data_IF_304381638798
#
_entry.id   IF_304381638798
#
_cell.length_a   1.000
_cell.length_b   1.000
_cell.length_c   1.000
_cell.angle_alpha   90.00
_cell.angle_beta   90.00
_cell.angle_gamma   90.00
#
_symmetry.space_group_name_H-M   'P 1'
#
loop_
_entity.id
_entity.type
_entity.pdbx_description
1 polymer ?
#
# COMPACT_ATOMS: atom_id res chain seq x y z
N UNK A 1 10.26 11.95 -3.95
CA UNK A 1 10.95 13.13 -3.23
C UNK A 1 11.86 12.36 -2.56
N UNK A 2 13.03 12.77 -3.04
CA UNK A 2 14.33 12.67 -2.56
C UNK A 2 14.53 12.47 -0.85
N UNK A 3 14.07 11.56 -0.03
CA UNK A 3 13.95 11.15 1.38
C UNK A 3 15.29 11.50 1.68
N UNK A 4 15.29 13.33 2.38
CA UNK A 4 16.11 13.65 3.47
C UNK A 4 16.10 12.65 4.11
N UNK A 5 17.40 12.01 4.26
CA UNK A 5 17.64 10.87 5.89
C UNK A 5 16.78 11.34 7.45
N UNK A 6 16.05 10.99 7.77
CA UNK A 6 15.03 11.39 8.96
C UNK A 6 15.14 10.47 9.82
N UNK A 7 15.86 11.47 10.40
CA UNK A 7 16.41 10.84 12.13
C UNK A 7 14.95 10.73 13.21
N UNK A 8 14.74 9.72 13.51
CA UNK A 8 13.84 9.22 14.51
C UNK A 8 14.22 8.80 15.79
N UNK A 9 14.30 9.31 17.30
CA UNK A 9 14.43 9.13 18.22
C UNK A 9 13.11 9.17 19.26
N UNK A 10 12.51 8.11 19.49
CA UNK A 10 10.99 8.10 20.80
C UNK A 10 11.22 6.92 21.11
N UNK A 11 10.68 7.07 22.09
CA UNK A 11 9.65 6.49 23.13
C UNK A 11 8.28 5.86 22.77
N UNK A 12 7.63 4.68 22.37
CA UNK A 12 6.14 4.92 22.93
C UNK A 12 6.03 4.65 24.77
N UNK A 13 5.09 5.57 24.61
CA UNK A 13 4.62 5.67 25.87
C UNK A 13 3.28 4.88 26.07
N UNK A 14 3.87 3.89 27.20
CA UNK A 14 2.64 2.57 27.61
C UNK A 14 1.92 3.37 28.90
N UNK A 15 0.81 2.49 28.76
CA UNK A 15 -0.49 3.28 29.38
C UNK A 15 -1.09 4.00 29.21
N UNK A 16 -1.02 4.85 27.87
CA UNK A 16 -2.07 5.92 27.48
C UNK A 16 -3.16 5.45 26.57
N UNK A 17 -3.93 5.48 26.12
CA UNK A 17 -5.02 5.40 25.62
C UNK A 17 -4.19 5.86 23.71
N UNK A 18 -3.83 4.87 22.86
CA UNK A 18 -4.38 5.11 21.38
C UNK A 18 -4.87 6.08 21.07
N UNK A 19 -4.29 7.45 19.55
CA UNK A 19 -5.30 8.03 19.39
C UNK A 19 -5.64 7.40 18.01
N UNK A 20 -7.12 7.93 17.75
CA UNK A 20 -7.77 7.41 16.06
C UNK A 20 -6.76 8.52 15.30
N UNK A 21 -6.62 7.43 14.09
CA UNK A 21 -6.18 8.09 12.88
C UNK A 21 -7.13 9.25 11.84
N UNK A 22 -8.37 9.00 12.25
CA UNK A 22 -9.36 9.79 11.17
C UNK A 22 -10.61 8.70 10.91
N UNK A 23 -10.54 9.46 9.98
CA UNK A 23 -11.26 8.93 8.50
C UNK A 23 -10.63 9.76 6.92
N UNK A 24 -10.57 9.18 5.95
CA UNK A 24 -10.39 9.94 4.71
C UNK A 24 -12.36 10.08 3.74
N UNK A 25 -12.17 11.48 3.83
CA UNK A 25 -13.41 11.86 3.18
C UNK A 25 -12.59 11.90 1.65
N UNK A 26 -13.47 11.83 0.47
CA UNK A 26 -13.47 11.30 -0.82
C UNK A 26 -14.74 12.43 -1.35
N UNK A 27 -14.05 13.11 -2.26
CA UNK A 27 -14.71 14.21 -3.49
C UNK A 27 -14.04 14.45 -4.65
N UNK A 28 -14.72 14.76 -5.53
CA UNK A 28 -14.82 14.54 -6.99
C UNK A 28 -12.96 15.52 -7.07
N UNK A 29 -12.65 16.29 -6.10
CA UNK A 29 -11.44 16.91 -6.03
C UNK A 29 -10.29 15.99 -5.49
N UNK A 30 -10.34 14.81 -4.80
CA UNK A 30 -9.73 13.97 -4.25
C UNK A 30 -9.83 13.39 -2.86
N UNK A 31 -9.06 13.22 -1.90
CA UNK A 31 -9.16 12.37 -0.72
C UNK A 31 -8.63 13.41 0.22
N UNK A 32 -9.21 13.60 1.26
CA UNK A 32 -8.94 14.79 2.37
C UNK A 32 -9.05 14.13 3.93
N UNK A 33 -8.38 13.93 4.80
CA UNK A 33 -7.56 13.03 6.09
C UNK A 33 -8.79 14.12 7.07
N UNK A 34 -9.31 13.68 7.74
CA UNK A 34 -10.13 14.22 8.71
C UNK A 34 -9.56 13.34 9.70
N UNK A 35 -9.07 14.82 10.71
CA UNK A 35 -8.91 14.36 12.00
C UNK A 35 -9.80 13.90 12.79
N UNK A 36 -9.44 13.09 14.02
CA UNK A 36 -10.35 12.20 15.25
C UNK A 36 -9.48 12.68 16.40
N UNK A 37 -10.05 13.04 17.71
CA UNK A 37 -9.53 13.31 18.97
C UNK A 37 -9.58 12.09 20.06
N UNK A 38 -10.67 10.91 19.34
CA UNK A 38 -11.50 9.44 19.91
C UNK A 38 -10.49 8.75 20.20
N UNK A 39 -10.38 8.16 20.73
CA UNK A 39 -9.66 7.27 21.10
C UNK A 39 -9.92 6.00 20.45
N UNK A 40 -8.28 5.16 19.74
CA UNK A 40 -8.20 4.21 18.95
C UNK A 40 -8.94 3.50 19.81
N UNK A 41 -9.98 2.32 19.56
CA UNK A 41 -10.31 0.90 19.85
C UNK A 41 -9.99 -0.02 19.36
N UNK A 42 -9.51 0.11 17.53
CA UNK A 42 -8.85 -0.85 17.16
C UNK A 42 -7.56 -0.62 17.03
N UNK A 43 -6.56 -0.98 15.81
CA UNK A 43 -5.52 -0.69 15.58
C UNK A 43 -5.24 0.25 14.89
N UNK A 44 -6.09 1.01 14.39
CA UNK A 44 -6.37 2.29 13.58
C UNK A 44 -7.05 3.31 13.99
N UNK A 45 -8.13 3.20 14.85
CA UNK A 45 -9.63 4.05 14.16
C UNK A 45 -10.46 3.43 16.11
N UNK A 46 -11.33 4.47 16.30
CA UNK A 46 -12.39 4.76 17.33
C UNK A 46 -13.52 4.06 16.23
N UNK A 47 -14.32 3.58 16.78
CA UNK A 47 -15.56 2.55 16.49
C UNK A 47 -16.12 3.35 14.90
N UNK A 48 -16.67 4.89 15.81
CA UNK A 48 -17.36 5.63 14.49
C UNK A 48 -16.77 5.88 13.52
N UNK A 49 -15.27 6.06 13.06
CA UNK A 49 -14.37 6.39 12.00
C UNK A 49 -14.33 5.15 11.00
N UNK A 50 -14.12 3.83 12.29
CA UNK A 50 -14.08 2.79 11.22
C UNK A 50 -15.53 2.55 11.02
N UNK A 51 -16.67 2.42 11.41
CA UNK A 51 -17.77 2.29 11.06
C UNK A 51 -17.77 3.33 9.18
N UNK A 52 -17.60 4.61 9.46
CA UNK A 52 -17.58 5.05 8.36
C UNK A 52 -16.55 5.11 7.28
N UNK A 53 -15.21 4.42 7.40
CA UNK A 53 -14.76 3.81 6.46
C UNK A 53 -14.90 2.69 6.13
N UNK A 54 -15.54 1.69 6.75
CA UNK A 54 -16.57 0.19 6.43
C UNK A 54 -17.21 0.44 5.27
N UNK A 55 -18.18 1.34 5.87
CA UNK A 55 -19.34 1.91 4.79
C UNK A 55 -18.67 2.34 3.78
N UNK A 56 -17.49 3.40 3.50
CA UNK A 56 -16.93 3.87 2.16
C UNK A 56 -16.63 3.16 1.17
N UNK A 57 -15.67 2.02 2.55
CA UNK A 57 -14.85 1.04 1.40
C UNK A 57 -16.14 -0.21 0.66
N UNK A 58 -17.26 -0.31 1.40
CA UNK A 58 -18.09 -1.31 0.83
C UNK A 58 -18.92 -0.46 -0.29
N UNK A 59 -19.09 0.47 -0.26
CA UNK A 59 -19.92 1.40 -1.05
C UNK A 59 -18.95 1.33 -2.41
N UNK A 60 -17.88 2.04 -2.37
CA UNK A 60 -17.09 1.51 -3.44
C UNK A 60 -16.51 0.41 -4.21
N UNK A 61 -16.37 -0.70 -3.61
CA UNK A 61 -16.41 -2.07 -3.85
C UNK A 61 -17.46 -2.68 -4.32
N UNK A 62 -18.69 -2.19 -4.15
CA UNK A 62 -19.85 -2.56 -4.45
C UNK A 62 -20.66 -1.73 -5.14
N UNK A 63 -20.16 -0.09 -5.68
CA UNK A 63 -20.99 0.69 -6.44
C UNK A 63 -21.43 -0.13 -7.95
N UNK A 64 -20.80 -0.70 -8.78
CA UNK A 64 -20.74 -1.34 -9.58
C UNK A 64 -22.37 -2.39 -9.65
N UNK A 65 -22.30 -3.46 -8.77
CA UNK A 65 -23.53 -3.88 -8.16
C UNK A 65 -24.95 -3.46 -8.09
N UNK A 66 -24.47 -2.11 -6.71
CA UNK A 66 -26.04 -1.36 -6.45
C UNK A 66 -26.56 -0.73 -7.10
N UNK A 67 -25.66 -0.05 -8.50
CA UNK A 67 -25.84 0.93 -9.47
C UNK A 67 -25.52 2.44 -8.83
N UNK A 68 -25.46 3.73 -9.27
CA UNK A 68 -24.94 4.80 -9.46
C UNK A 68 -26.17 6.01 -8.10
N UNK A 69 -27.25 5.40 -7.88
CA UNK A 69 -27.92 5.83 -7.15
C UNK A 69 -27.64 5.75 -5.50
N UNK A 70 -27.00 3.85 -5.42
CA UNK A 70 -26.67 3.64 -4.03
C UNK A 70 -25.19 4.13 -3.45
N UNK A 71 -24.98 4.93 -4.20
CA UNK A 71 -22.77 5.00 -3.98
C UNK A 71 -23.16 6.52 -2.94
N UNK A 72 -24.34 7.25 -2.76
CA UNK A 72 -24.40 8.93 -2.37
C UNK A 72 -23.40 9.88 -3.16
N UNK A 73 -23.56 11.03 -3.41
CA UNK A 73 -23.21 12.17 -4.09
C UNK A 73 -21.94 12.64 -4.33
N UNK A 74 -21.01 12.06 -3.33
CA UNK A 74 -19.71 12.33 -3.32
C UNK A 74 -18.87 11.05 -3.97
N UNK A 75 -19.59 9.95 -3.50
CA UNK A 75 -18.87 8.67 -4.24
C UNK A 75 -18.96 9.01 -5.69
N UNK A 76 -20.20 8.45 -5.74
CA UNK A 76 -21.02 8.93 -7.52
C UNK A 76 -20.05 10.02 -8.07
N UNK A 77 -19.81 11.06 -8.20
CA UNK A 77 -18.79 11.98 -8.10
C UNK A 77 -17.42 11.79 -8.74
N UNK A 78 -17.17 10.96 -7.88
CA UNK A 78 -15.60 10.20 -7.77
C UNK A 78 -15.58 9.20 -9.02
N UNK A 79 -16.78 8.42 -8.77
CA UNK A 79 -16.70 7.29 -9.56
C UNK A 79 -17.37 7.91 -11.49
N UNK A 80 -18.08 8.82 -11.83
CA UNK A 80 -18.09 9.33 -13.03
C UNK A 80 -16.60 10.04 -13.69
N UNK A 81 -15.19 9.58 -12.94
CA UNK A 81 -14.44 10.00 -14.11
C UNK A 81 -13.84 8.80 -14.67
N UNK A 82 -13.16 8.96 -15.39
CA UNK A 82 -12.01 7.91 -16.17
C UNK A 82 -10.90 7.02 -15.12
N UNK A 83 -11.23 6.18 -14.88
CA UNK A 83 -10.34 4.98 -14.51
C UNK A 83 -9.42 4.18 -14.70
N UNK A 84 -8.51 3.55 -14.18
CA UNK A 84 -7.41 2.47 -14.97
C UNK A 84 -7.42 1.25 -14.19
N UNK A 85 -7.35 0.29 -15.04
CA UNK A 85 -7.32 -1.13 -14.63
C UNK A 85 -5.38 -1.40 -14.55
N UNK A 86 -4.91 -2.17 -13.61
CA UNK A 86 -3.60 -2.25 -13.46
C UNK A 86 -3.63 -3.39 -12.97
N UNK A 87 -2.56 -4.39 -13.46
CA UNK A 87 -1.87 -5.39 -12.41
C UNK A 87 -0.91 -5.18 -11.77
N UNK A 88 -0.47 -5.20 -10.74
CA UNK A 88 0.61 -5.44 -10.32
C UNK A 88 1.23 -6.60 -9.65
N UNK A 89 2.71 -7.00 -9.24
CA UNK A 89 3.02 -7.31 -8.76
C UNK A 89 4.67 -7.09 -7.69
N UNK A 90 4.46 -7.79 -6.31
CA UNK A 90 5.52 -7.40 -5.44
C UNK A 90 6.77 -8.47 -5.41
N UNK A 91 7.91 -7.58 -4.67
CA UNK A 91 8.97 -8.49 -3.92
C UNK A 91 9.15 -10.01 -3.79
N UNK A 92 7.61 -10.85 -3.41
CA UNK A 92 7.71 -12.23 -3.17
C UNK A 92 7.10 -13.27 -4.72
N UNK A 93 6.90 -12.22 -5.71
CA UNK A 93 6.19 -12.61 -6.61
C UNK A 93 4.68 -12.56 -6.66
N UNK A 94 4.40 -12.32 -5.45
CA UNK A 94 2.83 -12.34 -5.72
C UNK A 94 2.21 -11.17 -6.43
N UNK A 95 0.84 -11.22 -6.95
CA UNK A 95 0.27 -10.71 -7.71
C UNK A 95 -0.93 -10.20 -7.07
N UNK A 96 -1.66 -8.97 -8.17
CA UNK A 96 -3.40 -8.44 -7.89
C UNK A 96 -3.24 -7.34 -9.01
N UNK A 97 -4.78 -7.48 -9.57
CA UNK A 97 -5.22 -6.56 -10.32
C UNK A 97 -5.82 -5.49 -9.58
N UNK A 98 -5.84 -4.49 -9.72
CA UNK A 98 -6.61 -3.09 -8.70
C UNK A 98 -7.12 -2.03 -9.75
N UNK A 99 -7.70 -0.93 -9.58
CA UNK A 99 -7.95 0.06 -9.66
C UNK A 99 -7.60 1.35 -9.38
N UNK A 100 -7.30 2.48 -10.25
CA UNK A 100 -7.22 3.58 -9.55
C UNK A 100 -7.66 4.91 -10.99
N UNK A 101 -7.86 5.97 -9.92
CA UNK A 101 -8.67 7.04 -10.95
C UNK A 101 -7.62 7.96 -11.60
N UNK A 102 -7.45 7.90 -12.53
CA UNK A 102 -7.08 8.55 -13.72
C UNK A 102 -5.03 9.11 -13.38
N UNK A 103 -5.14 10.55 -13.44
CA UNK A 103 -3.52 10.95 -13.51
C UNK A 103 -2.59 10.25 -12.26
N UNK A 104 -3.61 10.03 -10.70
CA UNK A 104 -2.79 9.62 -10.08
C UNK A 104 -2.84 8.04 -9.05
N UNK A 105 -2.42 7.30 -10.42
CA UNK A 105 -2.24 6.36 -10.42
C UNK A 105 -0.97 5.58 -10.04
N UNK A 106 0.07 6.67 -10.12
CA UNK A 106 1.90 5.99 -9.83
C UNK A 106 1.46 6.00 -8.17
N UNK A 107 1.11 7.05 -7.58
CA UNK A 107 0.64 6.60 -6.00
C UNK A 107 0.31 5.92 -5.34
N UNK A 108 -0.82 5.65 -5.89
CA UNK A 108 -1.57 4.26 -5.69
C UNK A 108 -0.60 2.88 -5.53
N UNK A 109 0.38 2.83 -6.59
CA UNK A 109 1.51 1.36 -6.57
C UNK A 109 1.95 2.02 -5.57
N UNK A 110 2.80 2.70 -5.57
CA UNK A 110 3.47 3.33 -4.24
C UNK A 110 2.79 3.00 -2.57
N UNK A 111 1.97 3.45 -2.90
CA UNK A 111 1.16 3.01 -1.39
C UNK A 111 0.77 1.84 -0.92
N UNK A 112 0.53 1.58 -2.20
CA UNK A 112 0.26 -0.57 -1.82
C UNK A 112 1.64 -1.40 -1.81
N UNK A 113 2.51 -0.43 -2.11
CA UNK A 113 4.29 -1.39 -2.26
C UNK A 113 4.46 -2.24 -2.98
N UNK A 114 4.09 -1.50 -4.51
CA UNK A 114 3.90 -2.71 -5.73
C UNK A 114 5.52 -2.33 -5.85
N UNK A 115 5.85 -3.23 -7.25
CA UNK A 115 7.66 -3.34 -7.43
C UNK A 115 7.23 -3.22 -8.70
N UNK A 116 6.72 -3.82 -9.40
CA UNK A 116 5.81 -3.61 -11.17
C UNK A 116 4.76 -3.44 -11.06
N UNK A 117 4.49 -2.83 -12.07
CA UNK A 117 2.90 -2.70 -12.71
C UNK A 117 2.62 -2.27 -14.18
N UNK A 118 1.60 -3.25 -14.90
CA UNK A 118 0.93 -2.84 -16.26
C UNK A 118 -0.24 -2.14 -16.01
N UNK A 119 -0.22 -0.81 -16.79
CA UNK A 119 -1.57 -0.38 -16.77
C UNK A 119 -2.33 -0.97 -18.13
N UNK A 120 -3.15 -1.60 -18.09
CA UNK A 120 -4.15 -3.13 -19.07
C UNK A 120 -4.79 -2.28 -19.85
N UNK A 121 -6.49 -1.25 -19.18
CA UNK A 121 -6.99 -0.15 -19.49
C UNK A 121 -7.26 0.73 -19.03
N UNK A 122 -8.17 1.44 -19.41
CA UNK A 122 -8.47 2.75 -19.25
C UNK A 122 -10.09 2.74 -19.07
N UNK A 123 -10.71 2.87 -18.49
CA UNK A 123 -12.82 2.89 -18.30
C UNK A 123 -13.02 4.34 -18.36
N UNK A 124 -14.19 4.78 -18.73
CA UNK A 124 -14.64 5.99 -18.75
C UNK A 124 -15.40 6.00 -17.50
N UNK A 125 -15.22 5.33 -16.58
CA UNK A 125 -15.84 5.64 -15.17
C UNK A 125 -15.32 4.37 -14.19
N UNK A 126 -15.52 4.70 -13.01
CA UNK A 126 -15.24 3.94 -11.83
C UNK A 126 -15.89 2.41 -11.81
N UNK A 127 -17.53 2.41 -12.37
CA UNK A 127 -18.20 1.11 -12.17
C UNK A 127 -17.77 0.48 -13.13
N UNK A 128 -17.69 0.90 -14.37
CA UNK A 128 -17.20 -0.56 -15.66
C UNK A 128 -15.71 -0.76 -15.06
N UNK A 129 -14.70 -0.09 -14.80
CA UNK A 129 -13.24 -1.10 -14.52
C UNK A 129 -13.60 -1.57 -13.15
N UNK A 130 -14.88 -1.35 -12.18
CA UNK A 130 -14.77 -2.56 -10.97
C UNK A 130 -15.45 -4.07 -11.58
N UNK A 131 -16.40 -3.42 -12.92
CA UNK A 131 -16.78 -4.92 -13.96
C UNK A 131 -15.82 -5.82 -14.02
N UNK A 132 -14.80 -5.37 -14.51
CA UNK A 132 -13.68 -5.53 -15.36
C UNK A 132 -12.74 -6.21 -14.27
N UNK A 133 -12.65 -5.33 -13.24
CA UNK A 133 -12.01 -6.09 -11.77
C UNK A 133 -11.98 -7.53 -11.78
N UNK A 134 -14.06 -7.70 -11.29
CA UNK A 134 -14.25 -8.20 -10.71
C UNK A 134 -14.03 -9.80 -11.85
N UNK A 135 -14.57 -9.31 -12.98
CA UNK A 135 -14.56 -10.30 -14.32
C UNK A 135 -12.81 -10.83 -14.08
N UNK A 136 -11.86 -10.09 -14.03
CA UNK A 136 -10.72 -10.85 -13.85
C UNK A 136 -10.39 -11.62 -13.04
N UNK A 137 -11.22 -10.93 -11.67
CA UNK A 137 -11.01 -11.92 -10.45
C UNK A 137 -11.79 -13.33 -10.78
N UNK A 138 -12.71 -13.43 -11.03
CA UNK A 138 -14.14 -14.39 -11.36
C UNK A 138 -13.23 -15.44 -12.13
N UNK A 139 -12.60 -14.89 -13.96
CA UNK A 139 -12.30 -15.84 -15.01
C UNK A 139 -10.94 -16.14 -14.86
N UNK A 140 -9.64 -15.55 -13.95
CA UNK A 140 -8.58 -15.47 -14.32
C UNK A 140 -7.84 -15.51 -12.80
N UNK A 141 -8.59 -16.07 -12.07
CA UNK A 141 -8.51 -16.20 -10.47
C UNK A 141 -7.87 -15.05 -9.82
N UNK A 142 -7.12 -13.89 -10.60
CA UNK A 142 -6.23 -12.82 -10.05
C UNK A 142 -6.99 -12.13 -8.89
N UNK A 143 -6.30 -12.14 -7.91
CA UNK A 143 -6.67 -11.35 -6.17
C UNK A 143 -6.55 -10.00 -6.54
N UNK A 144 -7.75 -9.28 -5.36
CA UNK A 144 -7.59 -7.99 -6.04
C UNK A 144 -6.83 -7.42 -4.46
N UNK A 145 -6.12 -8.46 -3.32
CA UNK A 145 -5.19 -7.83 -2.59
C UNK A 145 -4.23 -9.31 -2.34
N UNK A 146 -3.24 -8.54 -1.57
CA UNK A 146 -1.96 -9.23 -1.49
C UNK A 146 -1.77 -8.84 0.22
N UNK A 147 -1.52 -9.82 1.40
CA UNK A 147 -1.53 -10.46 2.66
C UNK A 147 0.19 -9.43 2.75
N UNK A 148 -0.09 -8.37 3.94
CA UNK A 148 1.11 -7.57 4.18
C UNK A 148 2.19 -8.01 4.79
N UNK A 149 2.46 -9.21 5.37
CA UNK A 149 3.37 -9.99 5.92
C UNK A 149 3.69 -10.71 4.60
N UNK A 150 3.50 -11.17 3.90
CA UNK A 150 3.53 -11.64 2.01
C UNK A 150 5.46 -10.72 1.81
N UNK A 151 4.25 -9.20 1.42
CA UNK A 151 5.24 -7.88 1.34
C UNK A 151 6.04 -7.70 1.79
N UNK A 152 6.07 -7.83 3.29
CA UNK A 152 7.31 -7.70 4.45
C UNK A 152 8.79 -8.96 3.90
N UNK A 153 7.46 -9.91 4.34
CA UNK A 153 8.88 -11.13 3.42
C UNK A 153 9.66 -11.27 2.31
N UNK A 154 8.78 -10.39 1.40
CA UNK A 154 8.98 -10.82 0.04
C UNK A 154 10.20 -9.63 0.02
N UNK A 155 10.33 -8.46 0.92
CA UNK A 155 11.48 -7.99 0.68
C UNK A 155 12.60 -8.06 1.89
N UNK A 156 12.75 -9.37 2.82
CA UNK A 156 13.71 -9.86 3.05
C UNK A 156 14.29 -10.93 2.32
N UNK A 157 13.40 -11.68 1.44
CA UNK A 157 13.48 -12.80 0.64
C UNK A 157 13.34 -12.65 -0.72
N UNK A 158 13.87 -11.26 -1.55
CA UNK A 158 13.43 -10.74 -2.96
C UNK A 158 13.36 -11.91 -4.08
N UNK A 159 12.55 -12.16 -5.19
CA UNK A 159 12.50 -12.24 -6.42
C UNK A 159 13.93 -11.96 -6.76
N UNK A 160 14.35 -12.18 -7.85
CA UNK A 160 15.19 -11.18 -8.82
C UNK A 160 14.21 -10.22 -9.83
N UNK A 161 14.74 -9.38 -10.03
CA UNK A 161 14.03 -8.16 -10.87
C UNK A 161 13.05 -8.97 -12.60
N UNK A 162 14.55 -9.63 -12.73
CA UNK A 162 14.32 -10.30 -14.34
C UNK A 162 12.99 -11.08 -14.37
N UNK A 163 12.95 -12.09 -13.14
CA UNK A 163 11.95 -12.98 -12.86
C UNK A 163 10.63 -12.61 -12.68
N UNK A 164 9.94 -10.91 -11.54
CA UNK A 164 9.47 -10.49 -11.39
C UNK A 164 8.45 -9.68 -12.73
N UNK A 165 9.57 -9.12 -13.54
CA UNK A 165 9.36 -8.56 -15.19
C UNK A 165 8.69 -9.24 -16.05
N UNK A 166 9.12 -11.08 -16.03
CA UNK A 166 8.77 -11.82 -16.65
C UNK A 166 7.49 -12.06 -16.36
N UNK A 167 7.50 -12.56 -14.82
CA UNK A 167 5.74 -12.92 -14.87
C UNK A 167 4.76 -12.02 -15.00
N UNK A 168 5.47 -11.05 -14.76
CA UNK A 168 4.41 -9.37 -14.99
C UNK A 168 3.85 -9.68 -16.18
N UNK A 169 4.83 -9.81 -16.91
CA UNK A 169 4.86 -9.60 -18.79
C UNK A 169 3.61 -10.58 -18.72
N UNK A 170 4.01 -12.36 -18.82
CA UNK A 170 2.99 -13.28 -19.00
C UNK A 170 1.58 -12.50 -18.71
N UNK A 171 1.63 -12.79 -17.32
CA UNK A 171 -0.10 -11.92 -16.65
C UNK A 171 -0.50 -10.90 -17.38
N UNK A 172 0.32 -9.90 -17.59
CA UNK A 172 -0.60 -8.68 -18.53
C UNK A 172 -1.04 -9.13 -19.65
N UNK A 173 -0.03 -9.92 -20.70
CA UNK A 173 -0.35 -10.36 -21.89
C UNK A 173 -2.06 -11.28 -21.84
N UNK A 174 -1.96 -12.18 -20.68
CA UNK A 174 -3.11 -13.40 -20.88
C UNK A 174 -4.11 -12.23 -19.82
N UNK A 175 -4.50 -11.26 -19.23
CA UNK A 175 -5.17 -10.13 -18.80
C UNK A 175 -5.58 -9.46 -20.58
N UNK A 176 -4.81 -8.87 -21.23
CA UNK A 176 -4.72 -8.53 -22.24
C UNK A 176 -5.66 -8.67 -23.59
N UNK A 177 -5.35 -10.22 -22.97
CA UNK A 177 -6.22 -11.23 -24.17
C UNK A 177 -7.75 -11.37 -23.87
N UNK A 178 -7.93 -11.32 -22.66
CA UNK A 178 -9.26 -11.16 -21.81
C UNK A 178 -9.81 -10.15 -22.19
N UNK A 179 -9.84 -9.36 -21.72
CA UNK A 179 -10.17 -7.56 -21.84
C UNK A 179 -10.22 -7.03 -23.20
N UNK A 180 -9.65 -7.75 -24.17
CA UNK A 180 -9.75 -7.12 -25.92
C UNK A 180 -11.27 -7.65 -25.92
N UNK A 181 -11.91 -8.57 -25.15
CA UNK A 181 -13.59 -8.73 -25.56
C UNK A 181 -14.27 -8.41 -24.63
N UNK A 182 -14.19 -7.78 -23.29
CA UNK A 182 -14.92 -7.47 -22.04
C UNK A 182 -14.92 -5.55 -22.65
N UNK A 183 -13.68 -5.04 -22.94
CA UNK A 183 -13.71 -3.50 -22.60
C UNK A 183 -14.82 -2.79 -23.53
N UNK A 184 -14.74 -3.09 -24.67
CA UNK A 184 -15.96 -2.50 -25.70
C UNK A 184 -15.38 -1.51 -26.38
N UNK A 185 -16.83 -0.30 -26.01
CA UNK A 185 -16.96 1.14 -26.69
C UNK A 185 -16.84 1.83 -25.26
N UNK A 186 -16.73 1.30 -24.03
CA UNK A 186 -17.05 1.78 -22.42
C UNK A 186 -15.42 1.91 -22.04
N UNK A 187 -14.40 1.97 -23.05
CA UNK A 187 -13.10 2.38 -22.49
C UNK A 187 -12.40 1.79 -23.56
N UNK A 188 -10.74 1.94 -23.37
CA UNK A 188 -9.40 1.69 -24.13
C UNK A 188 -8.65 0.66 -23.49
N UNK A 189 -7.77 -0.20 -24.29
CA UNK A 189 -6.69 -0.81 -23.73
C UNK A 189 -5.60 0.01 -23.74
N UNK A 190 -4.68 -0.46 -22.34
CA UNK A 190 -3.40 0.45 -22.15
C UNK A 190 -2.33 -0.95 -22.08
N UNK A 191 -1.24 0.08 -22.52
CA UNK A 191 0.01 -0.84 -22.65
C UNK A 191 1.26 -0.06 -22.34
N UNK A 192 1.00 0.68 -20.74
CA UNK A 192 1.77 1.31 -20.04
C UNK A 192 2.51 0.36 -18.76
N UNK A 193 3.81 0.81 -19.04
CA UNK A 193 4.29 -0.35 -17.72
C UNK A 193 4.95 1.17 -16.72
N UNK A 194 4.48 0.21 -15.24
CA UNK A 194 5.09 1.11 -14.16
C UNK A 194 6.48 0.37 -13.35
N UNK A 195 7.23 1.25 -12.95
CA UNK A 195 8.06 0.42 -12.36
C UNK A 195 8.40 1.53 -10.93
N UNK A 196 8.25 0.73 -9.53
CA UNK A 196 8.56 1.66 -8.49
C UNK A 196 10.12 2.06 -8.14
N UNK A 197 10.31 3.60 -8.31
CA UNK A 197 11.35 4.43 -8.26
C UNK A 197 12.29 3.80 -7.23
N UNK A 198 12.08 3.18 -6.28
CA UNK A 198 13.30 2.15 -5.61
C UNK A 198 13.42 1.54 -6.06
N UNK A 199 13.93 1.29 -7.24
CA UNK A 199 14.54 -0.08 -7.80
C UNK A 199 15.66 -0.40 -7.61
N UNK A 200 16.30 1.13 -7.65
CA UNK A 200 17.67 0.86 -7.91
C UNK A 200 18.23 2.05 -7.02
N UNK A 201 17.60 1.65 -5.43
CA UNK A 201 17.72 2.17 -4.47
C UNK A 201 18.25 1.07 -3.38
N UNK A 202 19.52 1.31 -3.30
CA UNK A 202 20.30 0.32 -2.35
C UNK A 202 19.85 0.29 -0.97
N UNK A 203 19.13 1.11 -0.74
CA UNK A 203 18.35 0.93 0.59
C UNK A 203 17.81 -0.09 0.22
N UNK A 204 17.13 -0.92 -0.18
CA UNK A 204 16.68 -1.75 -0.44
C UNK A 204 17.15 -3.34 -0.70
N UNK A 205 18.33 -3.38 -0.67
CA UNK A 205 19.40 -4.61 -0.26
C UNK A 205 19.43 -4.94 0.83
N UNK A 206 19.92 -6.54 0.66
CA UNK A 206 20.72 -7.19 1.66
C UNK A 206 19.97 -6.95 2.88
N UNK A 207 18.26 -6.80 3.15
CA UNK A 207 17.84 -5.92 4.03
C UNK A 207 17.68 -7.66 5.24
N UNK A 208 17.73 -7.11 6.52
CA UNK A 208 17.36 -8.08 7.85
C UNK A 208 16.30 -7.04 8.48
N UNK A 209 15.51 -8.13 8.99
CA UNK A 209 13.98 -7.27 10.05
C UNK A 209 14.80 -6.88 11.14
N UNK A 210 14.07 -5.56 11.59
CA UNK A 210 14.25 -4.88 12.73
C UNK A 210 13.85 -5.47 13.90
N UNK A 211 15.00 -5.46 15.05
CA UNK A 211 15.52 -6.43 15.97
C UNK A 211 14.30 -6.55 16.94
N UNK A 212 13.80 -5.54 17.21
CA UNK A 212 12.95 -5.19 18.31
C UNK A 212 11.51 -5.11 17.88
N UNK A 213 10.20 -4.92 18.93
CA UNK A 213 9.23 -4.61 18.81
C UNK A 213 8.65 -3.42 18.40
N UNK A 214 8.79 -2.85 17.54
CA UNK A 214 8.83 -1.07 17.12
C UNK A 214 7.49 -0.31 17.36
N UNK A 215 6.54 -0.99 18.42
CA UNK A 215 5.64 -0.63 19.29
C UNK A 215 5.60 -0.02 20.53
N UNK A 216 6.71 -0.92 20.85
CA UNK A 216 7.45 -0.90 22.55
C UNK A 216 8.96 -0.27 22.78
N UNK A 217 8.90 0.00 23.87
CA UNK A 217 10.12 0.45 24.37
C UNK A 217 10.74 2.12 23.71
N UNK A 218 11.71 2.31 23.69
CA UNK A 218 12.81 3.32 22.75
C UNK A 218 13.23 3.02 21.58
N UNK A 219 13.07 3.90 20.91
CA UNK A 219 13.53 3.65 19.15
C UNK A 219 14.63 4.54 18.94
N UNK A 220 15.53 4.38 18.47
CA UNK A 220 16.27 5.32 17.37
C UNK A 220 17.01 4.93 16.41
N UNK A 221 16.73 5.66 15.08
CA UNK A 221 17.12 4.97 13.71
C UNK A 221 16.92 6.08 12.70
N UNK A 222 17.81 5.93 11.80
CA UNK A 222 17.72 6.92 10.32
C UNK A 222 16.63 6.22 9.02
N UNK A 223 15.58 6.62 8.83
CA UNK A 223 14.68 6.45 7.77
C UNK A 223 15.82 6.74 6.41
N UNK A 224 16.11 5.83 5.16
CA UNK A 224 16.51 5.98 4.08
C UNK A 224 15.68 6.00 3.18
N UNK A 225 14.64 4.84 3.45
CA UNK A 225 13.43 5.01 2.08
C UNK A 225 12.15 4.23 2.64
N UNK A 226 11.21 4.56 1.72
CA UNK A 226 9.63 4.17 2.18
C UNK A 226 9.35 3.48 1.13
N UNK A 227 8.67 2.50 0.81
CA UNK A 227 7.80 2.04 0.05
C UNK A 227 6.54 1.18 0.94
N UNK A 228 5.06 1.99 0.62
CA UNK A 228 4.02 2.27 1.18
C UNK A 228 4.01 2.05 2.76
N UNK A 229 3.71 1.37 3.59
CA UNK A 229 3.90 1.13 5.10
C UNK A 229 5.60 0.75 5.52
N UNK A 230 6.26 0.22 4.68
CA UNK A 230 7.05 -0.31 4.71
C UNK A 230 8.70 0.79 4.90
N UNK A 231 9.51 1.06 5.72
CA UNK A 231 10.96 1.49 5.98
C UNK A 231 12.20 0.98 5.57
N UNK A 232 12.75 1.35 4.97
CA UNK A 232 14.31 0.79 5.27
C UNK A 232 14.95 1.56 6.29
N UNK A 233 15.87 1.37 7.08
CA UNK A 233 16.13 2.30 8.30
C UNK A 233 17.80 1.64 8.30
N UNK A 234 18.60 2.45 9.16
CA UNK A 234 20.02 2.26 9.53
C UNK A 234 19.99 2.73 10.87
N UNK A 235 20.44 2.07 12.25
CA UNK A 235 20.69 2.30 13.58
C UNK A 235 22.79 2.75 13.38
N UNK A 236 22.69 3.58 14.25
CA UNK A 236 24.03 3.79 14.91
C UNK A 236 24.82 2.37 15.47
N UNK A 237 26.38 2.25 15.12
CA UNK A 237 26.78 1.25 15.49
C UNK A 237 25.90 -0.43 14.10
N UNK A 238 25.03 -0.47 13.66
CA UNK A 238 25.04 -1.57 12.99
C UNK A 238 25.52 -1.43 11.11
N UNK A 239 26.12 -2.08 10.71
CA UNK A 239 26.21 -1.88 9.24
C UNK A 239 24.79 -2.63 8.26
N UNK A 240 24.33 -3.00 9.27
CA UNK A 240 23.17 -3.59 7.83
C UNK A 240 21.81 -2.28 7.96
N UNK A 241 21.62 -2.75 6.60
CA UNK A 241 20.23 -2.44 5.75
C UNK A 241 18.80 -2.94 6.87
N UNK A 242 17.78 -2.42 7.85
CA UNK A 242 16.91 -3.05 8.79
C UNK A 242 15.21 -2.67 7.95
N UNK A 243 14.74 -3.54 7.88
CA UNK A 243 13.45 -3.68 7.42
C UNK A 243 12.71 -3.31 8.36
N UNK A 244 11.71 -2.19 7.99
CA UNK A 244 10.29 -1.77 9.35
C UNK A 244 8.68 -1.32 9.18
N UNK A 245 8.30 -2.62 9.38
CA UNK A 245 6.86 -2.02 9.32
C UNK A 245 6.49 -0.87 10.38
N UNK A 246 5.77 -0.25 9.61
CA UNK A 246 5.88 1.19 10.54
C UNK A 246 4.27 1.23 10.99
N UNK A 247 2.97 0.74 10.48
CA UNK A 247 2.21 0.64 11.24
C UNK A 247 1.83 0.08 12.28
N UNK A 248 2.47 -0.46 13.28
CA UNK A 248 2.32 -0.80 14.41
C UNK A 248 2.38 0.64 15.22
N UNK A 249 2.95 1.58 14.72
CA UNK A 249 3.45 2.62 15.38
C UNK A 249 2.22 4.05 15.03
N UNK A 250 0.89 3.57 13.72
CA UNK A 250 0.18 4.44 14.35
C UNK A 250 -0.78 4.15 15.33
N UNK A 251 -1.38 5.59 15.54
CA UNK A 251 -1.99 5.62 16.71
C UNK A 251 -1.50 5.40 18.28
N UNK A 252 0.09 5.06 17.96
CA UNK A 252 0.43 5.24 19.31
C UNK A 252 1.26 6.54 20.01
N UNK A 253 0.69 7.03 21.42
CA UNK A 253 1.34 7.83 21.96
C UNK A 253 2.85 8.09 21.93
N UNK A 254 3.79 8.78 21.04
CA UNK A 254 5.27 8.46 21.10
C UNK A 254 5.59 10.05 21.92
N UNK A 255 6.47 10.06 22.50
CA UNK A 255 7.74 11.25 22.84
C UNK A 255 8.75 11.08 22.31
N UNK A 256 9.44 12.14 21.65
CA UNK A 256 10.44 12.64 21.53
C UNK A 256 11.49 13.02 22.45
N UNK A 257 12.71 12.54 22.33
CA UNK A 257 13.63 12.98 23.75
C UNK A 257 14.99 12.13 23.59
N UNK A 258 15.85 12.75 24.59
CA UNK A 258 17.04 11.57 24.55
C UNK A 258 16.67 10.61 25.21
N UNK A 259 16.24 9.19 25.01
CA UNK A 259 16.23 8.40 25.84
C UNK A 259 17.17 7.01 26.07
N UNK A 260 17.16 6.32 26.76
CA UNK A 260 18.32 5.05 27.09
C UNK A 260 17.52 4.22 26.22
N UNK A 261 18.61 3.80 25.14
CA UNK A 261 17.68 2.81 23.69
C UNK A 261 18.74 1.71 24.44
N UNK A 262 17.40 0.30 24.30
CA UNK A 262 17.90 -0.82 24.62
C UNK A 262 18.83 -1.07 23.53
N UNK A 263 19.48 -1.52 24.15
CA UNK A 263 20.88 -2.52 23.51
C UNK A 263 20.10 -4.24 23.13
N UNK A 264 20.38 -4.12 21.77
CA UNK A 264 19.96 -5.92 21.02
C UNK A 264 21.22 -6.10 20.42
N UNK A 265 21.79 -7.19 20.88
CA UNK A 265 22.74 -8.06 20.06
C UNK A 265 22.02 -9.20 18.76
N UNK A 266 22.42 -8.50 17.48
CA UNK A 266 22.06 -9.96 16.11
C UNK A 266 22.85 -10.20 17.06
N UNK A 267 22.18 -11.99 16.75
CA UNK A 267 22.71 -12.99 16.34
C UNK A 267 23.05 -13.33 15.33
N UNK A 268 24.63 -13.01 15.45
CA UNK A 268 24.88 -14.10 14.00
C UNK A 268 24.32 -15.07 13.43
N UNK A 269 23.90 -15.57 12.54
CA UNK A 269 23.55 -16.77 12.20
C UNK A 269 24.84 -17.88 11.82
N UNK A 270 24.82 -18.58 12.80
CA UNK A 270 25.89 -19.82 12.31
C UNK A 270 25.62 -20.37 11.74
N UNK A 271 24.91 -20.50 10.43
CA UNK A 271 24.98 -21.22 9.35
C UNK A 271 24.96 -20.55 7.59
#
# INVERSE_FOLDING_TARGET
MNANELELRFRVVAGRERQCIGTVDRSEDGSTSVQCDSPAVSARQCERCQTKDNIAAANMHQAHRCGHDASGNAMAAFLTHPHRLYVAIFRDGSTKVGTTRGLTGGNRLVEQGAWYASYLAQADDGFFVRELEDSITEKLGIRQAVDTRKKFAGHLQPLLDQELENRLTELANEIKKFLTKEVGAKGSLLDERWSNQRIEDQAWTDLVSYPTIINQGAHEFTIKSMVGRLATCNRTGFTENFLLDLQPLLTQPLETGDFEIDEFIMQDSLF
#
